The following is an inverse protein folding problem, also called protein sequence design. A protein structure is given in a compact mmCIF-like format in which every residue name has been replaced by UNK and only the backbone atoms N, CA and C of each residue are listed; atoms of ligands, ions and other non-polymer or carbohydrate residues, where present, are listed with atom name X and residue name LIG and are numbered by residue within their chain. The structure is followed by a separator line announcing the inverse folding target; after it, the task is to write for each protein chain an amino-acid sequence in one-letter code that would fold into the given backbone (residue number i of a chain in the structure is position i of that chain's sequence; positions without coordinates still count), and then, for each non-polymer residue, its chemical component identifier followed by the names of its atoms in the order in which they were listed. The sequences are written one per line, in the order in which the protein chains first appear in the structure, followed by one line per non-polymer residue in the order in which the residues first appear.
data_IF_536305014698
#
_entry.id   IF_536305014698
#
_cell.length_a   1.000
_cell.length_b   1.000
_cell.length_c   1.000
_cell.angle_alpha   90.00
_cell.angle_beta   90.00
_cell.angle_gamma   90.00
#
_symmetry.space_group_name_H-M   'P 1'
#
loop_
_entity.id
_entity.type
_entity.pdbx_description
1 polymer ?
#
# COMPACT_ATOMS: atom_id res chain seq x y z
N UNK A 1 5.96 -24.93 -6.29
CA UNK A 1 6.31 -23.35 -6.06
C UNK A 1 7.64 -22.77 -6.66
N UNK A 2 7.18 -22.05 -7.60
CA UNK A 2 8.62 -21.44 -8.12
C UNK A 2 9.80 -20.84 -6.99
N UNK A 3 10.70 -21.44 -6.94
CA UNK A 3 11.68 -20.88 -5.85
C UNK A 3 12.98 -20.47 -6.20
N UNK A 4 12.29 -19.38 -7.10
CA UNK A 4 13.51 -18.83 -8.03
C UNK A 4 12.89 -17.36 -7.93
N UNK A 5 14.08 -16.37 -7.93
CA UNK A 5 13.81 -15.17 -7.56
C UNK A 5 13.02 -14.57 -8.87
N UNK A 6 12.75 -13.52 -8.84
CA UNK A 6 11.61 -12.64 -10.45
C UNK A 6 11.72 -11.62 -9.98
N UNK A 7 12.54 -10.62 -11.62
CA UNK A 7 12.21 -9.50 -12.01
C UNK A 7 11.28 -9.40 -13.00
N UNK A 8 11.15 -8.05 -13.67
CA UNK A 8 10.42 -7.87 -14.60
C UNK A 8 11.63 -7.88 -16.75
N UNK A 9 10.57 -7.93 -16.94
CA UNK A 9 11.26 -8.52 -19.10
C UNK A 9 11.71 -6.86 -19.17
N UNK A 10 10.62 -5.74 -19.34
CA UNK A 10 10.89 -4.33 -19.86
C UNK A 10 10.91 -3.45 -18.63
N UNK A 11 11.10 -2.04 -18.90
CA UNK A 11 10.80 -1.14 -18.12
C UNK A 11 9.57 -0.72 -18.98
N UNK A 12 8.63 -0.24 -17.52
CA UNK A 12 7.51 0.42 -18.03
C UNK A 12 6.91 1.67 -16.82
N UNK A 13 6.30 2.45 -17.53
CA UNK A 13 6.15 3.77 -16.37
C UNK A 13 4.92 4.16 -16.83
N UNK A 14 4.16 5.00 -15.64
CA UNK A 14 2.87 5.35 -16.08
C UNK A 14 3.39 6.87 -14.98
N UNK A 15 2.49 8.21 -15.34
CA UNK A 15 2.36 9.19 -15.04
C UNK A 15 1.29 9.55 -14.65
N UNK A 16 1.17 10.56 -13.72
CA UNK A 16 -0.21 11.00 -12.79
C UNK A 16 0.29 11.90 -11.61
N UNK A 17 -0.55 12.79 -11.11
CA UNK A 17 -0.51 13.53 -9.60
C UNK A 17 0.21 12.45 -8.45
N UNK A 18 0.13 12.77 -7.40
CA UNK A 18 0.72 12.49 -6.12
C UNK A 18 -0.58 12.82 -5.38
N UNK A 19 -1.01 11.74 -4.21
CA UNK A 19 -2.22 11.81 -3.67
C UNK A 19 -1.78 13.33 -2.77
N UNK A 20 -0.94 13.43 -2.14
CA UNK A 20 -1.21 14.07 -0.63
C UNK A 20 -0.19 15.70 -1.04
N UNK A 21 0.97 15.13 -2.26
CA UNK A 21 2.01 16.58 -2.96
C UNK A 21 0.76 17.60 -4.13
N UNK A 22 -0.14 16.36 -4.51
CA UNK A 22 -0.72 17.62 -5.97
C UNK A 22 0.22 17.29 -6.69
N UNK A 23 1.48 16.99 -6.76
CA UNK A 23 2.72 16.98 -7.99
C UNK A 23 2.75 16.11 -9.18
N UNK A 24 2.78 16.69 -9.75
CA UNK A 24 2.87 15.42 -11.42
C UNK A 24 4.32 14.84 -10.51
N UNK A 25 3.50 13.04 -11.29
CA UNK A 25 4.74 12.24 -11.13
C UNK A 25 4.77 11.13 -11.25
N UNK A 26 5.91 10.56 -12.33
CA UNK A 26 5.96 9.50 -12.96
C UNK A 26 6.82 8.60 -12.39
N UNK A 27 6.10 7.35 -12.39
CA UNK A 27 6.48 6.17 -11.35
C UNK A 27 7.52 5.60 -12.97
N UNK A 28 8.41 4.86 -12.83
CA UNK A 28 8.53 4.23 -13.34
C UNK A 28 9.63 2.60 -13.34
N UNK A 29 9.10 1.29 -13.69
CA UNK A 29 9.51 -0.27 -13.22
C UNK A 29 10.62 -0.31 -13.96
N UNK A 30 11.79 -0.63 -13.53
CA UNK A 30 12.93 -0.86 -14.02
C UNK A 30 13.40 -2.71 -14.09
N UNK A 31 13.94 -3.26 -14.59
CA UNK A 31 14.40 -4.61 -14.36
C UNK A 31 15.84 -4.51 -13.62
N UNK A 32 16.20 -5.49 -12.34
CA UNK A 32 17.04 -5.35 -11.58
C UNK A 32 18.03 -6.95 -11.10
N UNK A 33 18.87 -6.84 -11.10
CA UNK A 33 20.03 -8.07 -11.11
C UNK A 33 19.19 -8.81 -9.88
N UNK A 34 19.76 -10.23 -9.69
CA UNK A 34 19.66 -10.90 -8.76
C UNK A 34 19.94 -10.61 -7.28
N UNK A 35 19.39 -10.71 -6.15
CA UNK A 35 19.94 -10.08 -4.68
C UNK A 35 19.67 -8.73 -4.82
N UNK A 36 18.93 -7.93 -5.75
CA UNK A 36 18.99 -6.45 -5.63
C UNK A 36 18.08 -6.31 -4.45
N UNK A 37 16.76 -6.69 -4.30
CA UNK A 37 15.82 -6.53 -3.72
C UNK A 37 14.72 -5.31 -4.51
N UNK A 38 14.46 -4.28 -3.33
CA UNK A 38 13.00 -3.42 -3.53
C UNK A 38 13.87 -2.04 -4.09
N UNK A 39 14.28 -1.11 -4.61
CA UNK A 39 14.79 -0.16 -4.51
C UNK A 39 14.37 0.89 -4.98
N UNK A 40 14.51 2.03 -4.18
CA UNK A 40 13.42 3.81 -5.09
C UNK A 40 15.03 4.21 -5.51
N UNK A 41 14.68 4.92 -6.68
CA UNK A 41 15.52 6.04 -7.24
C UNK A 41 14.70 7.19 -7.54
N UNK A 42 15.51 8.54 -6.88
CA UNK A 42 14.64 9.74 -7.31
C UNK A 42 15.69 10.46 -8.35
N UNK A 43 14.89 10.37 -9.63
CA UNK A 43 15.74 11.08 -11.42
C UNK A 43 15.59 12.59 -11.15
N UNK A 44 14.19 12.81 -10.45
CA UNK A 44 14.28 14.74 -10.60
C UNK A 44 15.58 15.35 -9.70
N UNK A 45 16.06 14.31 -8.71
CA UNK A 45 17.48 15.26 -8.04
C UNK A 45 18.28 14.53 -8.04
N UNK A 46 19.82 16.09 -8.46
CA UNK A 46 21.43 15.28 -8.76
C UNK A 46 21.72 14.25 -8.29
N UNK A 47 22.73 13.54 -8.96
CA UNK A 47 23.14 12.13 -8.18
C UNK A 47 21.74 11.08 -8.41
N UNK A 48 20.88 11.44 -9.06
CA UNK A 48 19.68 10.35 -8.32
C UNK A 48 19.86 9.38 -7.39
N UNK A 49 19.83 9.63 -5.91
CA UNK A 49 19.53 9.26 -4.87
C UNK A 49 18.62 7.79 -4.54
N UNK A 50 19.54 6.77 -4.48
CA UNK A 50 18.63 5.52 -4.63
C UNK A 50 18.04 5.50 -3.00
N UNK A 51 17.43 4.93 -2.64
CA UNK A 51 16.69 4.30 -1.32
C UNK A 51 16.17 3.08 -1.32
N UNK A 52 16.29 2.15 -0.56
CA UNK A 52 15.72 0.72 -0.02
C UNK A 52 14.96 0.41 0.45
N UNK A 53 13.82 -0.27 -0.19
CA UNK A 53 12.93 -0.79 0.79
C UNK A 53 12.79 -1.28 1.80
N UNK A 54 13.00 -0.74 2.88
CA UNK A 54 13.31 -1.48 4.32
C UNK A 54 12.84 -0.70 5.22
N UNK A 55 12.29 -1.26 6.79
CA UNK A 55 11.45 -0.62 7.39
C UNK A 55 11.88 0.37 8.55
N UNK A 56 13.83 -0.29 8.05
CA UNK A 56 14.72 0.86 8.89
C UNK A 56 14.92 2.38 8.45
N UNK A 57 14.44 2.69 7.31
CA UNK A 57 13.95 3.83 6.08
C UNK A 57 12.83 4.71 6.77
N UNK A 58 11.58 3.72 7.53
CA UNK A 58 10.55 4.36 7.41
C UNK A 58 10.66 5.97 8.53
N UNK A 59 10.47 6.59 8.39
CA UNK A 59 10.10 7.86 9.09
C UNK A 59 8.98 8.62 9.26
N UNK A 60 7.97 8.38 8.29
CA UNK A 60 6.46 9.19 8.76
C UNK A 60 5.33 7.82 8.21
N UNK A 61 4.20 7.94 8.74
CA UNK A 61 3.48 6.76 8.69
C UNK A 61 2.18 7.76 9.09
N UNK A 62 1.84 8.74 8.87
CA UNK A 62 0.94 10.07 9.55
C UNK A 62 -0.53 9.33 8.22
N UNK A 63 -0.09 9.69 7.07
CA UNK A 63 -0.96 9.54 5.93
C UNK A 63 -0.60 8.22 4.94
N UNK A 64 0.33 7.52 5.16
CA UNK A 64 1.42 6.71 4.24
C UNK A 64 2.13 6.14 4.42
N UNK A 65 2.59 5.26 4.19
CA UNK A 65 4.43 4.99 4.43
C UNK A 65 5.42 5.82 3.62
N UNK A 66 6.23 6.68 4.28
CA UNK A 66 6.65 7.25 3.91
C UNK A 66 8.33 6.92 4.39
N UNK A 67 9.10 6.32 3.14
CA UNK A 67 11.16 6.04 3.51
C UNK A 67 11.69 7.11 3.33
N UNK A 68 13.25 7.74 4.21
CA UNK A 68 14.07 8.17 3.80
C UNK A 68 15.31 8.06 3.90
N UNK A 69 16.01 8.08 3.23
CA UNK A 69 17.71 8.36 3.13
C UNK A 69 18.66 9.10 2.72
N UNK A 70 19.51 10.00 3.44
CA UNK A 70 20.05 10.89 2.93
C UNK A 70 19.52 12.36 2.92
N UNK A 71 18.11 12.38 3.95
CA UNK A 71 17.30 13.83 3.42
C UNK A 71 16.65 13.58 2.42
N UNK A 72 16.59 12.23 1.77
CA UNK A 72 15.72 12.20 0.42
C UNK A 72 14.68 11.67 0.71
N UNK A 73 13.60 11.78 0.56
CA UNK A 73 11.81 10.93 1.42
C UNK A 73 11.46 10.37 -0.41
N UNK A 74 10.54 9.28 -0.05
CA UNK A 74 9.66 9.58 -0.66
C UNK A 74 8.33 8.72 -0.02
N UNK A 75 6.89 9.73 -0.27
CA UNK A 75 5.50 9.73 0.04
C UNK A 75 5.19 7.97 -0.45
N UNK A 76 4.06 7.59 0.16
CA UNK A 76 2.94 6.64 -0.01
C UNK A 76 3.58 5.92 -1.18
N UNK A 77 4.45 4.84 -0.47
CA UNK A 77 4.91 3.68 -0.95
C UNK A 77 4.63 2.70 -1.10
N UNK A 78 3.53 2.40 -0.09
CA UNK A 78 2.66 1.02 0.48
C UNK A 78 2.07 0.74 -0.72
N UNK A 79 1.34 1.51 -2.11
CA UNK A 79 0.82 0.85 -2.82
C UNK A 79 1.53 0.21 -3.98
N UNK A 80 2.99 0.71 -4.21
CA UNK A 80 4.21 0.17 -5.37
C UNK A 80 4.56 -1.05 -4.96
N UNK A 81 5.07 -1.13 -3.42
CA UNK A 81 5.38 -2.24 -2.82
C UNK A 81 4.34 -3.23 -2.85
N UNK A 82 2.89 -2.86 -2.54
CA UNK A 82 2.14 -4.14 -2.81
C UNK A 82 2.01 -4.58 -4.00
N UNK A 83 2.05 -3.58 -4.95
CA UNK A 83 2.20 -4.17 -6.48
C UNK A 83 3.36 -5.33 -6.78
N UNK A 84 4.60 -5.05 -6.50
CA UNK A 84 5.74 -5.56 -6.58
C UNK A 84 5.49 -6.60 -5.51
N UNK A 85 5.28 -6.78 -4.28
CA UNK A 85 5.33 -8.33 -3.26
C UNK A 85 4.29 -9.45 -3.75
N UNK A 86 2.72 -8.37 -4.37
CA UNK A 86 1.54 -9.15 -4.56
C UNK A 86 2.07 -10.21 -6.03
N UNK A 87 2.89 -9.45 -6.90
CA UNK A 87 2.75 -10.04 -8.22
C UNK A 87 4.52 -10.86 -7.85
N UNK A 88 5.27 -11.16 -6.82
CA UNK A 88 6.32 -11.69 -6.20
C UNK A 88 7.31 -11.35 -7.02
N UNK A 89 7.60 -10.24 -7.17
CA UNK A 89 8.49 -9.25 -7.72
C UNK A 89 9.93 -9.01 -6.28
N UNK A 90 10.94 -10.05 -6.81
CA UNK A 90 11.68 -9.79 -5.72
C UNK A 90 13.00 -8.74 -5.80
N UNK A 91 13.36 -8.34 -7.50
CA UNK A 91 14.51 -7.34 -8.00
C UNK A 91 13.96 -6.50 -8.46
N UNK A 92 13.79 -5.27 -7.94
CA UNK A 92 13.34 -4.30 -9.20
C UNK A 92 13.94 -3.18 -8.49
N UNK A 93 13.89 -1.88 -9.49
CA UNK A 93 14.30 -0.68 -9.41
C UNK A 93 13.13 0.15 -9.49
N UNK A 94 12.41 0.68 -8.90
CA UNK A 94 11.28 1.93 -8.96
C UNK A 94 11.94 3.45 -9.03
N UNK A 95 11.69 3.77 -10.43
CA UNK A 95 12.38 5.40 -10.58
C UNK A 95 11.13 6.38 -10.43
N UNK A 96 11.22 6.91 -9.47
CA UNK A 96 10.20 8.62 -9.59
C UNK A 96 10.84 9.94 -10.14
N UNK A 97 10.01 10.57 -10.75
CA UNK A 97 10.31 11.84 -11.18
C UNK A 97 9.81 13.13 -10.03
N UNK A 98 9.67 12.53 -8.61
CA UNK A 98 8.71 12.70 -7.51
C UNK A 98 8.78 12.53 -6.50
N UNK A 99 8.61 13.74 -4.95
CA UNK A 99 8.30 13.07 -3.87
C UNK A 99 7.87 11.71 -3.57
N UNK A 100 6.81 11.48 -4.56
CA UNK A 100 5.69 10.78 -3.75
C UNK A 100 5.59 9.95 -5.53
N UNK A 101 4.69 8.38 -5.76
CA UNK A 101 4.10 7.77 -6.57
C UNK A 101 3.09 8.52 -7.30
N UNK A 102 2.58 8.64 -8.48
CA UNK A 102 1.07 8.69 -8.68
C UNK A 102 0.73 8.22 -8.19
N UNK A 103 -0.35 8.65 -7.54
CA UNK A 103 -2.23 8.21 -7.11
C UNK A 103 -2.92 7.34 -7.91
N UNK A 104 -2.81 7.65 -9.37
CA UNK A 104 -3.65 6.74 -10.28
C UNK A 104 -5.17 6.78 -10.42
N UNK A 105 -5.92 5.59 -10.25
CA UNK A 105 -6.60 5.67 -9.65
C UNK A 105 -7.42 5.14 -7.75
N UNK A 106 -6.48 5.53 -6.95
CA UNK A 106 -6.25 5.39 -5.73
C UNK A 106 -6.15 4.19 -5.42
N UNK A 107 -6.01 2.65 -5.93
CA UNK A 107 -5.66 1.92 -5.91
C UNK A 107 -4.06 0.85 -6.42
N UNK A 108 -3.41 0.08 -6.31
CA UNK A 108 -2.70 -0.54 -6.93
C UNK A 108 -3.00 -1.45 -8.75
N UNK A 109 -4.43 -0.94 -9.28
CA UNK A 109 -3.92 -1.41 -10.20
C UNK A 109 -3.42 -1.48 -11.39
N UNK A 110 -3.31 0.01 -11.77
CA UNK A 110 -2.39 0.57 -12.28
C UNK A 110 -1.17 -0.12 -12.55
N UNK A 111 -0.41 0.12 -11.48
CA UNK A 111 0.83 -0.47 -10.91
C UNK A 111 0.98 -2.13 -11.54
N UNK A 112 -0.33 -2.84 -10.99
CA UNK A 112 -0.21 -4.27 -11.70
C UNK A 112 -0.17 -4.41 -12.96
N UNK A 113 -0.58 -3.37 -13.35
CA UNK A 113 -1.52 -3.83 -14.94
C UNK A 113 0.35 -3.36 -15.66
N UNK A 114 0.79 -2.56 -15.42
CA UNK A 114 2.18 -2.01 -15.17
C UNK A 114 3.58 -2.81 -16.00
N UNK A 115 3.12 -3.53 -14.31
CA UNK A 115 4.12 -4.76 -14.15
C UNK A 115 3.76 -6.16 -14.55
N UNK A 116 2.32 -6.33 -14.91
CA UNK A 116 2.23 -7.26 -15.87
C UNK A 116 2.43 -6.97 -17.56
N UNK A 117 2.48 -6.14 -17.82
CA UNK A 117 2.89 -5.72 -19.22
C UNK A 117 4.54 -5.72 -19.62
N UNK A 118 4.76 -5.55 -18.55
CA UNK A 118 6.54 -5.29 -18.37
C UNK A 118 6.79 -7.22 -18.51
N UNK A 119 6.46 -7.66 -18.49
CA UNK A 119 6.48 -8.93 -18.42
C UNK A 119 7.22 -9.80 -17.07
N UNK A 120 6.81 -10.96 -16.45
CA UNK A 120 7.28 -11.33 -14.94
C UNK A 120 8.71 -12.66 -15.77
N UNK A 121 10.10 -11.92 -15.38
CA UNK A 121 11.22 -13.08 -15.37
C UNK A 121 11.60 -13.99 -14.30
N UNK A 122 11.63 -14.70 -14.47
CA UNK A 122 12.26 -15.72 -13.53
C UNK A 122 13.72 -15.43 -13.72
N UNK A 123 14.51 -15.60 -12.52
CA UNK A 123 16.09 -15.05 -12.45
C UNK A 123 16.86 -16.80 -11.98
N UNK A 124 17.78 -17.27 -11.77
CA UNK A 124 18.84 -17.76 -11.77
C UNK A 124 18.77 -18.26 -10.38
N UNK A 125 19.13 -17.54 -9.15
CA UNK A 125 18.99 -17.57 -7.93
C UNK A 125 17.78 -18.17 -7.12
N UNK A 126 18.20 -19.14 -5.86
CA UNK A 126 16.73 -19.00 -5.39
C UNK A 126 16.39 -17.97 -4.34
N UNK A 127 15.05 -18.02 -4.29
CA UNK A 127 14.62 -17.20 -3.68
C UNK A 127 14.33 -16.97 -2.05
N UNK A 128 15.20 -16.22 -1.58
CA UNK A 128 14.97 -15.88 0.12
C UNK A 128 13.79 -15.65 0.78
N UNK A 129 13.03 -16.43 1.54
CA UNK A 129 12.04 -16.82 2.64
C UNK A 129 12.15 -16.17 3.73
N UNK A 130 11.50 -15.55 4.32
CA UNK A 130 11.17 -15.87 6.09
C UNK A 130 10.30 -16.98 6.07
N UNK A 131 10.80 -18.09 6.88
CA UNK A 131 10.08 -19.04 7.25
C UNK A 131 9.50 -18.68 8.89
N UNK A 132 7.96 -18.31 8.73
CA UNK A 132 7.63 -18.30 10.15
C UNK A 132 7.72 -19.75 11.08
N UNK A 133 8.33 -19.74 11.84
CA UNK A 133 8.50 -21.49 12.97
C UNK A 133 7.94 -20.81 14.52
N UNK A 134 7.46 -19.39 14.76
CA UNK A 134 6.83 -19.09 16.29
C UNK A 134 5.96 -18.11 15.30
N UNK A 135 5.35 -17.86 16.46
CA UNK A 135 4.11 -16.77 16.39
C UNK A 135 4.79 -15.52 16.81
N UNK A 136 4.15 -14.60 15.88
CA UNK A 136 4.94 -12.82 16.31
C UNK A 136 3.51 -12.40 16.71
N UNK A 137 2.67 -11.85 17.39
CA UNK A 137 1.74 -10.87 17.76
C UNK A 137 2.60 -9.20 17.92
N UNK A 138 1.65 -8.56 17.40
CA UNK A 138 1.44 -7.05 18.08
C UNK A 138 0.27 -6.53 18.22
N UNK A 139 0.09 -6.00 19.93
CA UNK A 139 -1.21 -5.56 20.20
C UNK A 139 -1.24 -4.14 20.55
N UNK A 140 -2.10 -3.25 20.21
CA UNK A 140 -2.13 -2.05 20.89
C UNK A 140 -3.95 -2.68 21.85
N UNK A 141 -4.09 -2.16 22.89
CA UNK A 141 -5.10 -2.56 23.42
C UNK A 141 -6.14 -0.85 23.39
N UNK A 142 -5.32 -0.07 24.18
CA UNK A 142 -6.60 1.17 23.77
C UNK A 142 -6.82 1.80 22.12
N UNK A 143 -6.43 1.18 21.13
CA UNK A 143 -6.92 1.03 19.44
C UNK A 143 -7.47 -0.05 19.04
N UNK A 144 -7.78 -1.29 20.34
CA UNK A 144 -8.31 -2.51 19.66
C UNK A 144 -7.76 -3.22 17.97
N UNK A 145 -6.17 -3.08 18.61
CA UNK A 145 -5.41 -3.14 16.83
C UNK A 145 -4.75 -4.97 17.52
N UNK A 146 -4.95 -5.62 16.57
CA UNK A 146 -4.12 -7.01 17.04
C UNK A 146 -3.30 -7.19 15.57
N UNK A 147 -2.44 -7.83 15.48
CA UNK A 147 -1.60 -8.34 14.29
C UNK A 147 -0.71 -9.64 14.89
N UNK A 148 -0.82 -10.37 13.90
CA UNK A 148 -0.24 -11.94 14.86
C UNK A 148 0.01 -12.46 13.23
N UNK A 149 1.13 -13.01 13.12
CA UNK A 149 2.17 -13.78 12.38
C UNK A 149 1.70 -15.80 12.98
N UNK A 150 1.46 -16.72 12.32
CA UNK A 150 1.74 -17.95 12.91
C UNK A 150 2.13 -18.64 11.30
N UNK A 151 2.65 -19.78 11.71
CA UNK A 151 3.57 -20.54 11.08
C UNK A 151 2.48 -21.20 9.74
N UNK A 152 2.44 -21.21 8.78
CA UNK A 152 1.74 -21.89 7.69
C UNK A 152 2.54 -22.10 6.63
N UNK A 153 2.33 -23.04 5.72
CA UNK A 153 2.87 -23.52 4.34
C UNK A 153 3.01 -22.69 3.00
N UNK A 154 2.37 -21.31 3.21
CA UNK A 154 2.35 -20.51 2.12
C UNK A 154 1.90 -19.19 2.63
N UNK A 155 2.08 -18.13 2.29
CA UNK A 155 1.82 -16.56 2.55
C UNK A 155 0.17 -16.08 2.36
N UNK A 156 -0.31 -16.25 3.37
CA UNK A 156 -1.88 -16.02 3.60
C UNK A 156 -1.87 -14.50 4.75
N UNK A 157 -2.96 -13.95 4.03
CA UNK A 157 -3.45 -12.63 4.94
C UNK A 157 -5.05 -12.86 5.69
N UNK A 158 -5.10 -12.25 6.55
CA UNK A 158 -6.73 -12.27 6.73
C UNK A 158 -6.54 -10.68 7.40
N UNK A 159 -7.30 -9.78 6.98
CA UNK A 159 -7.62 -8.08 7.06
C UNK A 159 -9.22 -8.50 8.09
N UNK A 160 -9.75 -8.25 8.79
CA UNK A 160 -10.63 -7.52 9.68
C UNK A 160 -10.55 -6.04 10.43
N UNK A 161 -11.87 -5.40 9.73
CA UNK A 161 -12.13 -3.73 10.19
C UNK A 161 -13.52 -3.80 10.32
N UNK A 162 -13.23 -2.87 11.78
CA UNK A 162 -14.77 -2.29 11.89
C UNK A 162 -14.64 -0.92 12.32
N UNK A 163 -15.95 -0.39 11.75
CA UNK A 163 -16.07 1.14 12.13
C UNK A 163 -17.72 1.12 12.67
N UNK A 164 -17.70 2.29 13.25
CA UNK A 164 -19.23 2.63 13.72
C UNK A 164 -19.94 3.13 12.97
N UNK A 165 -20.31 2.85 11.45
CA UNK A 165 -21.10 3.57 10.75
C UNK A 165 -21.34 2.38 9.93
N UNK A 166 -22.80 2.66 9.74
CA UNK A 166 -24.08 1.69 9.03
C UNK A 166 -23.61 1.45 7.41
N UNK A 167 -22.62 1.91 6.83
CA UNK A 167 -22.09 1.68 5.66
C UNK A 167 -21.16 0.74 5.34
N UNK A 168 -20.43 1.06 6.60
CA UNK A 168 -19.33 0.40 6.70
C UNK A 168 -19.04 -1.33 7.41
N UNK A 169 -19.84 -0.61 8.50
CA UNK A 169 -19.68 -1.99 10.02
C UNK A 169 -18.41 -3.10 9.81
N UNK A 170 -18.48 -4.44 10.31
CA UNK A 170 -17.80 -4.97 10.76
C UNK A 170 -17.68 -5.67 9.36
N UNK A 171 -16.14 -5.51 8.33
CA UNK A 171 -16.07 -6.48 6.83
C UNK A 171 -14.45 -7.02 7.52
N UNK A 172 -14.26 -8.21 6.81
CA UNK A 172 -12.92 -8.71 6.51
C UNK A 172 -13.13 -9.25 5.03
N UNK A 173 -11.50 -9.56 5.13
CA UNK A 173 -11.09 -10.44 3.57
C UNK A 173 -10.07 -11.38 3.90
N UNK A 174 -9.80 -12.13 3.16
CA UNK A 174 -8.80 -13.33 3.16
C UNK A 174 -8.33 -13.86 2.24
N UNK A 175 -6.84 -13.43 2.12
CA UNK A 175 -6.44 -14.26 1.04
C UNK A 175 -5.32 -15.46 1.12
N UNK A 176 -5.75 -16.08 0.57
CA UNK A 176 -5.07 -17.59 0.98
C UNK A 176 -4.26 -17.58 -0.40
N UNK A 177 -4.64 -17.35 -1.38
CA UNK A 177 -3.04 -17.30 -2.56
C UNK A 177 -2.91 -16.07 -3.49
N UNK A 178 -2.21 -15.73 -3.06
CA UNK A 178 -1.61 -14.18 -3.10
C UNK A 178 -0.86 -14.12 -4.65
N UNK A 179 -0.66 -15.25 -4.94
CA UNK A 179 -0.34 -15.07 -6.35
C UNK A 179 -1.80 -14.78 -7.48
N UNK A 180 -2.91 -16.04 -7.41
CA UNK A 180 -3.70 -16.09 -7.64
C UNK A 180 -4.94 -14.91 -7.55
N UNK A 181 -4.81 -14.46 -6.66
CA UNK A 181 -5.84 -13.74 -5.74
C UNK A 181 -5.57 -11.79 -5.99
N UNK A 182 -4.25 -11.44 -5.82
CA UNK A 182 -3.60 -10.67 -5.22
C UNK A 182 -4.20 -9.41 -6.60
N UNK A 183 -3.98 -9.96 -7.87
CA UNK A 183 -4.39 -8.61 -8.69
C UNK A 183 -5.59 -8.37 -9.14
N UNK A 184 -6.73 -9.43 -8.68
CA UNK A 184 -8.05 -9.04 -9.32
C UNK A 184 -8.76 -8.88 -7.71
N UNK A 185 -8.53 -9.37 -6.54
CA UNK A 185 -9.23 -9.50 -5.35
C UNK A 185 -8.55 -8.11 -4.85
N UNK A 186 -7.30 -7.66 -4.98
CA UNK A 186 -6.56 -6.62 -3.24
C UNK A 186 -6.51 -5.71 -4.33
N UNK A 187 -5.57 -6.17 -5.60
CA UNK A 187 -4.69 -4.95 -6.20
C UNK A 187 -5.85 -3.37 -6.41
N UNK A 188 -7.50 -4.05 -7.30
CA UNK A 188 -8.13 -3.01 -7.42
C UNK A 188 -8.83 -2.20 -6.24
N UNK A 189 -8.70 -2.48 -4.96
CA UNK A 189 -9.14 -1.74 -3.96
C UNK A 189 -8.73 -0.33 -4.05
N UNK A 190 -9.64 0.35 -4.29
CA UNK A 190 -8.92 2.31 -3.89
C UNK A 190 -9.19 2.75 -2.51
N UNK A 191 -8.10 3.77 -2.44
CA UNK A 191 -7.90 4.45 -1.27
C UNK A 191 -9.46 4.72 -0.66
N UNK A 192 -9.49 4.99 0.56
CA UNK A 192 -10.63 6.06 1.29
C UNK A 192 -10.30 6.77 2.35
N UNK A 193 -11.37 7.57 2.57
CA UNK A 193 -11.09 8.61 3.34
C UNK A 193 -12.49 9.11 4.29
N UNK A 194 -13.04 9.67 5.25
CA UNK A 194 -14.13 9.95 5.81
C UNK A 194 -14.21 11.31 5.35
N UNK A 195 -15.91 11.60 5.37
CA UNK A 195 -16.07 13.13 5.04
C UNK A 195 -15.28 14.11 5.81
N UNK A 196 -15.51 13.93 7.22
CA UNK A 196 -15.38 14.49 8.55
C UNK A 196 -13.35 14.87 8.65
N UNK A 197 -12.73 14.10 7.90
CA UNK A 197 -11.62 14.27 7.72
C UNK A 197 -11.12 15.00 6.15
N UNK A 198 -11.59 15.14 5.61
CA UNK A 198 -11.15 15.37 4.10
C UNK A 198 -10.35 17.46 4.32
N UNK A 199 -11.63 18.10 5.28
CA UNK A 199 -10.91 19.52 5.44
C UNK A 199 -9.76 19.48 6.13
N UNK A 200 -9.82 18.76 7.51
CA UNK A 200 -8.31 18.81 8.29
C UNK A 200 -6.97 18.32 7.36
N UNK A 201 -7.42 17.43 6.36
CA UNK A 201 -6.68 16.80 5.82
C UNK A 201 -5.56 18.19 4.77
N UNK A 202 -6.98 18.81 4.13
CA UNK A 202 -6.27 19.43 3.33
C UNK A 202 -5.70 20.95 3.78
N UNK A 203 -6.42 20.98 5.07
CA UNK A 203 -5.58 22.14 6.36
C UNK A 203 -4.18 22.00 6.32
N UNK A 204 -4.17 20.74 6.67
CA UNK A 204 -2.49 20.37 7.09
C UNK A 204 -1.55 19.92 5.45
N UNK A 205 -2.24 20.51 4.69
CA UNK A 205 -1.78 20.76 3.05
C UNK A 205 -1.65 18.99 2.62
N UNK A 206 -2.01 18.10 2.91
CA UNK A 206 -2.59 17.17 2.60
C UNK A 206 -3.61 16.89 1.33
N UNK A 207 -3.68 15.36 0.96
CA UNK A 207 -4.81 15.33 -0.37
C UNK A 207 -4.69 16.39 -1.12
N UNK A 208 -4.21 16.71 -1.71
CA UNK A 208 -4.01 17.79 -2.31
C UNK A 208 -4.26 17.35 -4.47
N UNK A 209 -3.91 16.23 -4.45
CA UNK A 209 -4.13 15.91 -5.58
C UNK A 209 -5.20 14.62 -5.63
N UNK A 210 -6.10 14.64 -4.50
CA UNK A 210 -6.64 13.71 -3.91
C UNK A 210 -8.16 13.94 -4.74
N UNK A 211 -9.07 13.42 -5.25
CA UNK A 211 -10.12 13.57 -5.99
C UNK A 211 -11.09 12.76 -5.75
N UNK A 212 -12.83 12.70 -6.13
CA UNK A 212 -13.22 11.88 -6.02
C UNK A 212 -13.83 10.48 -7.26
N UNK A 213 -12.34 10.62 -8.27
CA UNK A 213 -12.04 9.75 -8.97
C UNK A 213 -11.17 8.68 -8.37
N UNK A 214 -9.94 9.15 -7.36
CA UNK A 214 -9.03 8.78 -7.31
C UNK A 214 -9.03 8.17 -5.20
N UNK A 215 -9.97 8.38 -5.06
CA UNK A 215 -10.35 7.97 -3.20
C UNK A 215 -12.33 8.11 -2.91
N UNK A 216 -12.64 6.97 -2.36
CA UNK A 216 -13.80 6.72 -1.70
C UNK A 216 -14.08 7.72 -1.26
N UNK A 217 -15.40 8.40 -1.01
CA UNK A 217 -15.21 9.65 -0.05
C UNK A 217 -16.46 8.91 0.97
N UNK A 218 -16.21 8.14 2.56
CA UNK A 218 -17.56 8.08 3.13
C UNK A 218 -18.14 8.89 3.85
N UNK A 219 -19.15 9.49 4.33
CA UNK A 219 -19.68 9.93 4.78
C UNK A 219 -20.23 9.46 5.80
N UNK A 220 -19.88 9.91 7.24
CA UNK A 220 -19.68 9.62 8.08
C UNK A 220 -20.46 11.00 9.36
N UNK A 221 -21.00 12.13 8.60
CA UNK A 221 -21.57 13.84 8.82
C UNK A 221 -22.57 13.70 8.31
N UNK A 222 -23.76 14.77 8.71
CA UNK A 222 -24.77 15.07 7.96
C UNK A 222 -24.21 16.14 7.04
N UNK A 223 -25.01 15.93 5.66
CA UNK A 223 -24.43 17.11 4.54
C UNK A 223 -25.75 18.03 4.88
N UNK A 224 -25.62 19.16 4.90
CA UNK A 224 -26.12 20.44 4.89
C UNK A 224 -25.86 21.18 3.37
N UNK A 225 -26.89 22.12 2.93
CA UNK A 225 -26.12 22.99 1.59
C UNK A 225 -24.61 23.49 1.77
N UNK A 226 -24.73 24.35 3.20
CA UNK A 226 -23.52 25.32 3.09
C UNK A 226 -22.11 23.75 2.63
N UNK A 227 -22.46 22.46 3.45
CA UNK A 227 -21.45 21.86 3.23
C UNK A 227 -21.41 20.97 1.82
N UNK A 228 -22.77 21.21 0.87
CA UNK A 228 -22.39 20.71 -0.17
C UNK A 228 -21.48 21.93 -1.08
N UNK A 229 -22.01 22.72 -0.82
CA UNK A 229 -21.08 24.48 -1.47
C UNK A 229 -19.64 24.27 -1.43
N UNK A 230 -19.51 23.66 -0.23
CA UNK A 230 -18.03 23.92 -0.07
C UNK A 230 -17.13 23.02 -0.38
N UNK A 231 -17.97 21.44 -0.64
CA UNK A 231 -17.26 20.29 -1.46
C UNK A 231 -17.03 20.70 -2.60
N UNK A 232 -18.25 21.12 -3.07
CA UNK A 232 -17.84 21.55 -4.67
C UNK A 232 -16.93 22.53 -4.95
N UNK A 233 -16.56 23.39 -4.16
CA UNK A 233 -15.36 24.37 -4.25
C UNK A 233 -14.11 23.21 -4.15
N UNK A 234 -14.14 22.86 -3.52
CA UNK A 234 -12.64 21.73 -2.51
C UNK A 234 -12.65 21.24 -3.54
N UNK A 235 -13.67 19.93 -4.20
CA UNK A 235 -12.89 18.97 -5.65
C UNK A 235 -13.32 19.53 -6.93
N UNK A 236 -13.38 20.82 -6.92
CA UNK A 236 -13.80 21.27 -8.41
C UNK A 236 -15.20 20.87 -9.23
N UNK A 237 -16.37 21.07 -8.39
CA UNK A 237 -17.08 20.38 -8.81
C UNK A 237 -18.00 20.54 -9.22
N UNK A 238 -18.39 20.65 -10.50
CA UNK A 238 -19.94 21.71 -11.05
C UNK A 238 -21.09 20.66 -10.55
N UNK A 239 -21.22 19.78 -11.10
CA UNK A 239 -22.52 18.64 -10.77
C UNK A 239 -22.99 18.94 -8.82
N UNK A 240 -24.22 18.61 -8.67
CA UNK A 240 -24.83 18.26 -7.49
C UNK A 240 -24.26 17.28 -6.86
N UNK A 241 -23.41 17.74 -5.97
CA UNK A 241 -22.91 16.79 -4.88
C UNK A 241 -24.21 15.71 -4.60
N UNK A 242 -24.50 15.05 -3.89
CA UNK A 242 -25.44 14.09 -3.15
C UNK A 242 -25.15 12.99 -2.29
N UNK A 243 -25.71 12.64 -1.14
CA UNK A 243 -24.88 11.54 -0.53
C UNK A 243 -25.85 10.58 -1.08
N UNK A 244 -25.20 9.43 -1.56
CA UNK A 244 -25.35 7.89 -1.59
C UNK A 244 -26.60 7.10 -0.59
N UNK A 245 -27.09 6.29 -1.02
CA UNK A 245 -27.86 5.22 -0.12
C UNK A 245 -27.05 4.59 0.74
N UNK A 246 -25.96 4.19 -0.04
CA UNK A 246 -24.73 3.42 0.12
C UNK A 246 -23.65 4.04 1.52
N UNK A 247 -24.07 5.50 1.69
CA UNK A 247 -22.80 6.21 2.78
C UNK A 247 -21.58 6.49 1.93
N UNK A 248 -22.01 6.70 0.68
CA UNK A 248 -20.79 7.07 0.38
C UNK A 248 -20.87 8.83 -1.14
N UNK A 249 -20.47 9.43 -0.95
CA UNK A 249 -19.95 10.74 -1.59
C UNK A 249 -20.37 10.31 -3.21
N UNK A 250 -21.32 11.09 -3.65
CA UNK A 250 -22.22 10.71 -4.90
C UNK A 250 -22.64 9.42 -5.22
N UNK A 251 -22.74 8.94 -4.33
CA UNK A 251 -23.34 7.51 -4.48
C UNK A 251 -22.41 6.41 -5.91
N UNK A 252 -20.58 6.46 -5.46
CA UNK A 252 -20.26 5.94 -6.54
C UNK A 252 -19.62 4.49 -5.83
N UNK A 253 -19.86 3.72 -6.98
CA UNK A 253 -20.01 2.36 -6.67
C UNK A 253 -18.70 1.52 -6.41
N UNK A 254 -18.93 1.03 -5.19
CA UNK A 254 -18.06 0.55 -4.60
C UNK A 254 -17.13 -0.88 -5.78
N UNK A 255 -16.00 -1.07 -5.47
CA UNK A 255 -15.81 -2.31 -6.89
C UNK A 255 -15.68 -3.67 -6.20
N UNK A 256 -15.60 -3.48 -5.03
CA UNK A 256 -16.52 -4.50 -4.22
C UNK A 256 -16.76 -4.33 -2.89
N UNK A 257 -17.86 -4.88 -2.31
CA UNK A 257 -18.77 -4.94 -1.25
C UNK A 257 -17.70 -4.26 0.09
N UNK A 258 -16.92 -5.24 0.18
CA UNK A 258 -16.05 -5.08 1.19
C UNK A 258 -14.47 -4.20 0.78
N UNK A 259 -14.74 -3.37 -0.19
CA UNK A 259 -13.81 -2.54 -0.48
C UNK A 259 -12.51 -1.88 0.14
N UNK A 260 -13.48 -1.27 1.60
CA UNK A 260 -12.61 -0.79 2.38
C UNK A 260 -11.25 -1.88 3.26
N UNK A 261 -11.81 -2.64 3.40
CA UNK A 261 -10.87 -4.42 4.11
C UNK A 261 -9.79 -4.52 3.05
N UNK A 262 -10.32 -4.70 1.71
CA UNK A 262 -9.33 -4.89 0.61
C UNK A 262 -8.26 -3.74 0.41
N UNK A 263 -8.41 -2.83 1.00
CA UNK A 263 -7.76 -1.55 0.51
C UNK A 263 -6.88 -1.95 1.72
N UNK A 264 -7.05 -2.00 3.27
CA UNK A 264 -6.40 -2.09 3.69
C UNK A 264 -5.44 -3.49 4.31
N UNK A 265 -5.84 -3.98 3.39
CA UNK A 265 -5.15 -5.48 3.06
C UNK A 265 -4.01 -5.21 1.90
N UNK A 266 -4.26 -4.21 1.08
CA UNK A 266 -3.53 -3.78 0.03
C UNK A 266 -2.17 -2.97 0.99
N UNK A 267 -2.61 -2.22 1.72
CA UNK A 267 -1.78 -1.25 2.91
C UNK A 267 -1.26 -2.50 3.09
N UNK A 268 -1.55 -3.12 3.86
CA UNK A 268 -0.41 -4.14 4.77
C UNK A 268 0.10 -5.02 4.12
N UNK A 269 -0.04 -5.12 3.15
CA UNK A 269 1.18 -5.96 1.91
C UNK A 269 1.71 -5.31 1.67
N UNK A 270 1.98 -3.97 1.22
CA UNK A 270 2.80 -3.41 1.21
C UNK A 270 3.82 -3.20 2.31
N UNK A 271 3.36 -2.74 3.63
CA UNK A 271 4.05 -2.56 4.48
C UNK A 271 4.57 -3.61 4.98
N UNK A 272 4.09 -4.66 4.71
CA UNK A 272 5.29 -5.79 5.06
C UNK A 272 6.23 -6.24 4.27
N UNK A 273 6.07 -5.79 2.80
CA UNK A 273 6.95 -5.93 1.80
C UNK A 273 8.54 -5.11 2.73
N UNK A 274 8.41 -4.36 3.30
CA UNK A 274 9.56 -3.27 4.27
C UNK A 274 10.36 -4.24 4.93
N UNK A 275 9.93 -5.14 4.97
CA UNK A 275 10.85 -6.36 5.62
C UNK A 275 12.08 -6.93 5.11
N UNK A 276 12.10 -6.23 3.44
CA UNK A 276 13.13 -6.93 2.75
C UNK A 276 12.94 -8.08 1.80
N UNK A 277 12.59 -8.88 2.78
CA UNK A 277 12.49 -10.89 2.39
C UNK A 277 10.59 -11.26 2.64
N UNK A 278 9.99 -11.56 1.56
CA UNK A 278 9.06 -12.57 1.65
C UNK A 278 8.82 -13.11 2.60
N UNK A 279 7.38 -13.25 3.25
CA UNK A 279 6.92 -13.74 4.45
C UNK A 279 6.45 -15.30 3.63
N UNK A 280 6.80 -16.48 4.72
CA UNK A 280 6.32 -17.58 4.53
C UNK A 280 5.56 -18.14 5.77
N UNK A 281 4.00 -17.68 6.02
CA UNK A 281 3.83 -17.64 7.05
C UNK A 281 1.79 -17.03 7.10
N UNK A 282 1.10 -17.29 8.08
CA UNK A 282 -0.31 -16.58 7.62
C UNK A 282 -0.43 -15.57 8.86
N UNK A 283 -0.71 -14.38 7.96
CA UNK A 283 -0.52 -13.09 9.21
C UNK A 283 -2.23 -12.85 8.92
N UNK A 284 -2.41 -12.38 10.50
CA UNK A 284 -3.64 -11.72 10.70
C UNK A 284 -4.03 -10.28 11.04
N UNK A 285 -4.27 -9.47 10.83
CA UNK A 285 -4.64 -8.05 11.18
C UNK A 285 -6.18 -7.52 11.75
N UNK A 286 -6.10 -7.37 12.49
CA UNK A 286 -7.57 -6.52 13.20
C UNK A 286 -7.27 -4.82 13.39
N UNK A 287 -8.27 -4.10 13.05
CA UNK A 287 -8.23 -3.03 13.00
C UNK A 287 -7.12 -2.03 12.68
N UNK A 288 -5.98 -2.47 12.17
CA UNK A 288 -4.66 -2.15 11.55
C UNK A 288 -4.53 -0.83 10.91
N UNK A 289 -3.76 -0.56 10.64
CA UNK A 289 -3.25 0.89 9.92
C UNK A 289 -1.88 0.22 9.27
N UNK A 290 -1.30 2.09 8.99
CA UNK A 290 0.71 1.95 8.72
C UNK A 290 1.15 2.02 10.24
N UNK A 291 0.74 2.43 11.13
CA UNK A 291 1.45 2.51 12.35
C UNK A 291 1.95 1.28 12.51
N UNK A 292 0.54 0.65 13.08
CA UNK A 292 0.82 -0.77 13.77
C UNK A 292 1.14 -1.68 12.58
N UNK A 293 1.25 -1.56 11.22
CA UNK A 293 1.87 -2.52 10.40
C UNK A 293 3.04 -2.33 10.63
N UNK A 294 3.51 -1.21 10.59
CA UNK A 294 5.41 -0.65 10.42
C UNK A 294 5.75 -1.50 11.90
N UNK A 295 4.92 -0.89 12.89
CA UNK A 295 5.58 -1.78 14.39
C UNK A 295 5.77 -3.35 14.45
N UNK A 296 4.43 -3.96 13.83
CA UNK A 296 4.26 -5.43 13.63
C UNK A 296 5.97 -5.77 13.08
N UNK A 297 6.09 -4.96 11.88
CA UNK A 297 7.25 -5.36 11.06
C UNK A 297 8.49 -5.43 11.42
N UNK A 298 8.84 -3.84 12.17
CA UNK A 298 10.20 -3.93 13.23
C UNK A 298 10.17 -5.06 14.27
N UNK A 299 8.78 -5.22 15.01
CA UNK A 299 9.57 -6.46 15.67
C UNK A 299 9.52 -7.38 15.26
N UNK A 300 8.63 -8.07 14.14
CA UNK A 300 9.16 -9.52 13.46
C UNK A 300 10.53 -9.33 13.15
N UNK A 301 11.02 -8.34 12.34
CA UNK A 301 12.43 -8.07 12.14
C UNK A 301 13.46 -8.57 12.99
N UNK A 302 12.81 -7.89 14.07
CA UNK A 302 13.67 -7.98 15.69
C UNK A 302 13.73 -9.41 15.92
N UNK A 303 12.90 -10.11 16.00
CA UNK A 303 12.31 -11.54 16.75
C UNK A 303 12.84 -12.39 15.85
N UNK A 304 13.36 -11.97 14.71
CA UNK A 304 13.79 -13.43 13.51
C UNK A 304 15.46 -12.70 12.87
N UNK A 305 15.90 -11.83 13.85
CA UNK A 305 17.29 -11.30 13.54
C UNK A 305 18.21 -12.36 12.58
N UNK A 306 18.52 -13.56 13.54
CA UNK A 306 19.49 -14.57 12.85
C UNK A 306 19.15 -14.97 11.85
N UNK A 307 17.88 -15.29 11.43
CA UNK A 307 17.29 -15.95 10.34
C UNK A 307 17.16 -15.05 9.26
N UNK A 308 17.09 -13.89 9.60
CA UNK A 308 17.34 -12.74 8.39
C UNK A 308 18.56 -12.59 7.87
N UNK A 309 19.59 -12.27 8.78
CA UNK A 309 20.86 -12.15 9.04
C UNK A 309 21.49 -13.37 7.55
N UNK A 310 21.16 -14.56 8.19
CA UNK A 310 20.95 -15.82 7.43
C UNK A 310 20.90 -15.55 6.24
N UNK A 311 19.68 -15.35 5.73
CA UNK A 311 19.06 -14.85 4.46
C UNK A 311 20.26 -13.67 3.23
N UNK A 312 20.24 -12.97 4.38
CA UNK A 312 21.47 -11.73 3.70
C UNK A 312 22.47 -11.88 3.50
N UNK A 313 23.10 -12.84 4.00
CA UNK A 313 24.75 -13.69 3.73
C UNK A 313 24.83 -14.40 2.66
N UNK A 314 23.17 -15.19 2.36
CA UNK A 314 23.59 -16.03 1.24
C UNK A 314 23.57 -15.41 -0.15
#
# INVERSE_FOLDING_TARGET
MERKQRTIQMSQSSSGVGLHTGVQSTIAFHPAPENFGIRFIRSDIPGCPEIKADIDHVVDISRGTTIEENDVRIHTVEHALAAVSGLRIDNILIELTGKEPPVMDGSAKDFVESLLKAGIKTQKKMRKVLEITRAVNYTNPYREIDIHVIPANRFRVTFMVEYPLPALGTQYEAIYNMQEDFAFEVAPARTFCFLSEVEMLREQGLIKGGSLENAVVIVDKEIDTIEINRLKELFGIEHNIIQGVNGILNGKVLRFKNEPVRHKTLDLIGDLALLGVPIKGHVTAARAGHASNVEFVKKLKKQYTKELEILWEE
#
